data_IF_308370184895
#
_entry.id   IF_308370184895
#
_cell.length_a   1.000
_cell.length_b   1.000
_cell.length_c   1.000
_cell.angle_alpha   90.00
_cell.angle_beta   90.00
_cell.angle_gamma   90.00
#
_symmetry.space_group_name_H-M   'P 1'
#
loop_
_entity.id
_entity.type
_entity.pdbx_description
1 polymer ?
#
# COMPACT_ATOMS: atom_id res chain seq x y z
N UNK A 1 -16.74 6.28 -32.88
CA UNK A 1 -16.50 5.57 -31.60
C UNK A 1 -16.91 6.36 -29.93
N UNK A 2 -17.39 5.17 -29.42
CA UNK A 2 -18.09 6.23 -28.09
C UNK A 2 -16.71 6.47 -27.30
N UNK A 3 -17.26 7.67 -26.45
CA UNK A 3 -15.79 8.43 -25.60
C UNK A 3 -15.76 7.62 -24.59
N UNK A 4 -14.12 7.21 -24.16
CA UNK A 4 -13.81 6.57 -23.05
C UNK A 4 -12.94 7.29 -21.88
N UNK A 5 -13.43 7.36 -20.93
CA UNK A 5 -12.37 7.88 -19.97
C UNK A 5 -11.85 7.08 -18.87
N UNK A 6 -10.68 7.05 -18.92
CA UNK A 6 -10.05 6.24 -17.55
C UNK A 6 -10.37 7.05 -16.18
N UNK A 7 -11.53 6.86 -15.06
CA UNK A 7 -11.53 7.88 -13.65
C UNK A 7 -11.17 6.50 -12.70
N UNK A 8 -10.77 7.56 -11.70
CA UNK A 8 -9.79 7.01 -10.24
C UNK A 8 -11.08 6.48 -9.03
N UNK A 9 -11.00 5.65 -8.56
CA UNK A 9 -12.18 5.03 -7.73
C UNK A 9 -12.32 6.14 -6.34
N UNK A 10 -13.02 6.63 -6.18
CA UNK A 10 -13.17 7.69 -5.00
C UNK A 10 -12.61 8.89 -5.46
N UNK A 11 -12.61 9.26 -6.42
CA UNK A 11 -11.46 10.59 -6.55
C UNK A 11 -12.74 11.45 -7.96
N UNK A 12 -12.86 12.73 -7.62
CA UNK A 12 -13.36 13.20 -8.69
C UNK A 12 -12.51 13.64 -9.92
N UNK A 13 -13.19 13.53 -11.05
CA UNK A 13 -12.15 13.34 -11.81
C UNK A 13 -13.38 14.44 -13.47
N UNK A 14 -12.96 15.42 -14.06
CA UNK A 14 -13.16 16.42 -14.80
C UNK A 14 -13.69 15.30 -16.21
N UNK A 15 -14.84 15.40 -16.54
CA UNK A 15 -14.81 15.18 -18.22
C UNK A 15 -15.14 16.64 -18.67
N UNK A 16 -13.80 16.87 -20.11
CA UNK A 16 -13.69 18.30 -20.15
C UNK A 16 -14.63 18.38 -21.39
N UNK A 17 -15.51 19.63 -21.45
CA UNK A 17 -16.28 19.62 -22.51
C UNK A 17 -14.88 20.99 -22.83
N UNK A 18 -15.06 21.28 -24.55
CA UNK A 18 -14.10 22.34 -25.06
C UNK A 18 -15.36 23.36 -25.73
N UNK A 19 -15.69 24.42 -25.72
CA UNK A 19 -16.95 25.45 -25.77
C UNK A 19 -16.31 26.41 -26.15
N UNK A 20 -16.49 26.77 -27.63
CA UNK A 20 -16.61 27.76 -28.54
C UNK A 20 -17.72 28.62 -28.73
N UNK A 21 -17.62 29.84 -27.84
CA UNK A 21 -18.67 30.88 -28.21
C UNK A 21 -18.38 32.26 -28.67
N UNK A 22 -19.35 33.14 -29.43
CA UNK A 22 -18.59 34.30 -29.86
C UNK A 22 -19.53 35.56 -28.94
N UNK A 23 -19.98 34.92 -27.81
CA UNK A 23 -20.48 36.25 -26.72
C UNK A 23 -20.55 35.14 -25.24
N UNK A 24 -20.97 35.65 -24.74
CA UNK A 24 -20.91 35.15 -22.96
C UNK A 24 -22.29 33.98 -22.67
N UNK A 25 -22.27 33.12 -22.29
CA UNK A 25 -23.32 32.12 -22.41
C UNK A 25 -23.05 31.67 -21.00
N UNK A 26 -24.09 30.57 -20.54
CA UNK A 26 -23.89 30.09 -19.35
C UNK A 26 -24.48 28.74 -19.21
N UNK A 27 -22.77 27.58 -18.91
CA UNK A 27 -23.30 26.43 -19.26
C UNK A 27 -23.58 25.76 -17.97
N UNK A 28 -24.33 24.58 -17.98
CA UNK A 28 -24.70 23.48 -17.10
C UNK A 28 -24.16 21.75 -17.69
N UNK A 29 -23.11 21.36 -16.97
CA UNK A 29 -22.95 20.02 -17.09
C UNK A 29 -23.54 18.96 -16.16
N UNK A 30 -23.99 17.98 -16.71
CA UNK A 30 -24.62 16.88 -15.85
C UNK A 30 -23.89 15.71 -15.84
N UNK A 31 -23.60 14.64 -15.38
CA UNK A 31 -23.41 13.33 -15.68
C UNK A 31 -23.50 12.27 -14.03
N UNK A 32 -24.93 12.05 -14.77
CA UNK A 32 -25.66 11.02 -13.69
C UNK A 32 -26.49 12.25 -12.28
N UNK A 33 -25.86 12.22 -11.03
CA UNK A 33 -26.25 13.02 -9.74
C UNK A 33 -25.76 14.26 -10.27
N UNK A 34 -24.35 14.36 -10.45
CA UNK A 34 -23.19 15.26 -10.22
C UNK A 34 -23.41 16.54 -11.50
N UNK A 35 -23.81 17.68 -11.18
CA UNK A 35 -23.88 18.74 -11.77
C UNK A 35 -22.91 20.11 -11.68
N UNK A 36 -22.43 20.99 -12.49
CA UNK A 36 -21.71 21.58 -12.70
C UNK A 36 -22.88 22.69 -13.44
N UNK A 37 -22.45 24.04 -13.41
CA UNK A 37 -22.80 25.74 -13.54
C UNK A 37 -21.20 26.34 -13.77
N UNK A 38 -21.48 26.57 -15.03
CA UNK A 38 -20.06 27.74 -15.00
C UNK A 38 -20.93 28.74 -16.30
N UNK A 39 -20.51 30.25 -15.50
CA UNK A 39 -20.46 31.36 -17.04
C UNK A 39 -19.30 31.60 -17.59
N UNK A 40 -19.42 31.54 -19.01
CA UNK A 40 -18.05 31.32 -19.50
C UNK A 40 -18.65 33.28 -20.44
N UNK A 41 -16.78 33.62 -20.29
CA UNK A 41 -17.14 34.61 -21.54
C UNK A 41 -16.22 34.44 -23.37
N UNK A 42 -17.07 35.31 -24.04
CA UNK A 42 -16.71 34.66 -25.96
C UNK A 42 -15.31 34.20 -25.35
N UNK A 43 -15.19 33.51 -26.59
CA UNK A 43 -13.82 32.42 -26.89
C UNK A 43 -13.87 31.05 -26.59
N UNK A 44 -13.00 30.77 -26.78
CA UNK A 44 -12.17 29.03 -25.87
C UNK A 44 -12.43 28.81 -24.91
N UNK A 45 -13.48 27.97 -23.73
CA UNK A 45 -13.59 28.13 -22.60
C UNK A 45 -13.67 26.04 -22.59
N UNK A 46 -13.05 25.72 -20.70
CA UNK A 46 -13.48 24.44 -20.94
C UNK A 46 -13.91 24.15 -19.56
N UNK A 47 -15.33 23.61 -19.81
CA UNK A 47 -15.91 22.90 -19.01
C UNK A 47 -15.59 21.75 -18.44
N UNK A 48 -15.36 21.77 -16.91
CA UNK A 48 -15.25 20.44 -16.66
C UNK A 48 -16.33 19.60 -15.50
N UNK A 49 -17.20 18.82 -16.12
CA UNK A 49 -17.68 17.86 -15.85
C UNK A 49 -17.72 16.96 -14.51
N UNK A 50 -17.93 17.19 -13.29
CA UNK A 50 -17.53 16.03 -12.58
C UNK A 50 -17.92 14.79 -12.30
N UNK A 51 -17.31 13.97 -12.28
CA UNK A 51 -17.78 12.31 -12.39
C UNK A 51 -17.12 11.60 -11.22
N UNK A 52 -17.90 10.84 -10.31
CA UNK A 52 -17.36 10.57 -9.15
C UNK A 52 -18.61 8.89 -8.98
N UNK A 53 -17.48 7.73 -8.61
CA UNK A 53 -17.90 6.60 -8.33
C UNK A 53 -17.10 5.66 -7.17
N UNK A 54 -18.09 5.42 -6.28
CA UNK A 54 -17.39 4.35 -5.21
C UNK A 54 -17.12 3.02 -5.97
N UNK A 55 -17.92 2.32 -7.17
CA UNK A 55 -17.66 1.10 -7.66
C UNK A 55 -16.78 1.06 -8.60
N UNK A 56 -15.98 0.21 -8.59
CA UNK A 56 -15.19 -0.33 -9.72
C UNK A 56 -16.26 -0.74 -10.89
N UNK A 57 -15.20 -0.87 -12.34
CA UNK A 57 -15.75 -1.45 -13.40
C UNK A 57 -16.41 0.24 -14.66
N UNK A 58 -17.04 -0.47 -15.14
CA UNK A 58 -17.16 0.36 -16.84
C UNK A 58 -18.63 1.08 -16.65
N UNK A 59 -18.72 2.05 -16.39
CA UNK A 59 -20.41 2.63 -16.35
C UNK A 59 -20.84 3.29 -17.49
N UNK A 60 -21.62 3.18 -18.30
CA UNK A 60 -22.31 4.26 -19.60
C UNK A 60 -23.30 4.87 -18.98
N UNK A 61 -22.98 6.68 -19.01
CA UNK A 61 -23.45 7.65 -18.63
C UNK A 61 -24.11 8.47 -19.42
N UNK A 62 -24.65 9.42 -19.45
CA UNK A 62 -25.14 9.75 -20.43
C UNK A 62 -24.90 11.98 -19.69
N UNK A 63 -23.73 12.16 -21.08
CA UNK A 63 -23.23 13.37 -20.21
C UNK A 63 -24.27 14.84 -20.94
N UNK A 64 -25.07 15.81 -20.17
CA UNK A 64 -25.56 16.19 -20.64
C UNK A 64 -25.20 17.69 -20.46
N UNK A 65 -24.99 18.43 -21.69
CA UNK A 65 -24.51 20.05 -21.54
C UNK A 65 -25.70 20.87 -21.94
N UNK A 66 -25.92 21.60 -21.18
CA UNK A 66 -27.27 22.51 -21.46
C UNK A 66 -26.17 23.87 -21.61
N UNK A 67 -26.02 24.73 -23.11
CA UNK A 67 -26.10 25.81 -23.36
C UNK A 67 -26.90 27.29 -23.30
N UNK A 68 -26.68 27.90 -22.74
CA UNK A 68 -28.12 29.10 -22.50
C UNK A 68 -27.10 30.35 -22.91
N UNK A 69 -28.31 31.15 -23.35
CA UNK A 69 -27.48 32.73 -23.26
C UNK A 69 -28.27 33.25 -21.73
N UNK A 70 -27.63 34.76 -21.77
CA UNK A 70 -27.07 35.18 -19.90
C UNK A 70 -28.59 35.24 -19.82
N UNK A 71 -29.56 35.76 -20.96
CA UNK A 71 -30.68 35.87 -20.45
C UNK A 71 -31.76 35.07 -20.46
N UNK A 72 -31.44 33.83 -20.30
CA UNK A 72 -32.23 32.92 -20.60
C UNK A 72 -33.12 32.56 -21.70
N UNK A 73 -33.11 33.04 -22.75
CA UNK A 73 -34.15 33.38 -23.50
C UNK A 73 -34.07 32.67 -24.78
N UNK A 74 -32.37 31.98 -25.17
CA UNK A 74 -32.43 30.45 -25.75
C UNK A 74 -31.21 30.22 -25.12
N UNK A 75 -32.22 28.53 -25.32
CA UNK A 75 -30.97 27.20 -24.91
C UNK A 75 -30.50 26.06 -25.93
N UNK A 76 -29.94 25.36 -25.88
CA UNK A 76 -29.45 24.23 -26.99
C UNK A 76 -28.56 22.78 -25.91
N UNK A 77 -29.41 21.89 -26.15
CA UNK A 77 -29.01 20.98 -24.92
C UNK A 77 -28.40 19.83 -26.29
N UNK A 78 -26.95 19.88 -25.40
CA UNK A 78 -26.44 18.64 -26.21
C UNK A 78 -26.13 17.03 -25.02
N UNK A 79 -26.68 15.83 -25.32
CA UNK A 79 -26.63 14.38 -24.60
C UNK A 79 -25.56 13.74 -25.55
N UNK A 80 -24.01 13.42 -24.78
CA UNK A 80 -23.34 12.64 -25.15
C UNK A 80 -23.30 10.90 -24.56
N UNK A 81 -23.36 10.24 -24.85
CA UNK A 81 -22.96 8.66 -24.34
C UNK A 81 -21.43 8.46 -24.39
N UNK A 82 -21.23 8.54 -22.98
CA UNK A 82 -19.51 8.53 -22.23
C UNK A 82 -19.55 7.55 -21.97
N UNK A 83 -18.43 6.65 -21.92
CA UNK A 83 -18.26 5.72 -21.06
C UNK A 83 -16.75 5.42 -20.00
N UNK A 84 -17.47 5.60 -18.82
CA UNK A 84 -16.19 5.79 -17.59
C UNK A 84 -15.89 4.42 -17.14
N UNK A 85 -14.66 3.97 -17.16
CA UNK A 85 -13.77 3.16 -16.60
C UNK A 85 -13.28 3.73 -15.52
N UNK A 86 -13.66 3.07 -14.16
CA UNK A 86 -13.22 3.34 -13.03
C UNK A 86 -12.07 2.31 -12.29
N UNK A 87 -11.20 2.83 -12.52
CA UNK A 87 -10.04 2.12 -11.79
C UNK A 87 -9.27 2.72 -10.45
N UNK A 88 -9.27 1.40 -9.57
CA UNK A 88 -8.64 1.95 -8.53
C UNK A 88 -7.15 2.83 -8.38
N UNK A 89 -7.44 3.65 -7.33
CA UNK A 89 -6.54 4.60 -6.82
C UNK A 89 -4.98 3.68 -7.30
N UNK A 90 -4.92 2.85 -6.00
CA UNK A 90 -3.82 2.36 -5.85
C UNK A 90 -3.05 1.59 -7.32
N UNK A 91 -4.02 0.99 -7.90
CA UNK A 91 -3.47 0.67 -9.83
C UNK A 91 -2.85 1.32 -9.98
N UNK A 92 -2.83 2.67 -10.00
CA UNK A 92 -2.50 3.73 -10.83
C UNK A 92 -1.40 4.53 -10.30
N UNK A 93 -0.97 4.26 -9.09
CA UNK A 93 0.06 4.57 -8.25
C UNK A 93 0.98 3.09 -8.30
N UNK A 94 0.48 2.09 -8.29
CA UNK A 94 1.36 0.86 -8.70
C UNK A 94 2.38 0.96 -9.73
N UNK A 95 1.65 1.47 -11.06
CA UNK A 95 2.31 1.56 -12.14
C UNK A 95 3.33 2.69 -12.29
N UNK A 96 3.19 3.88 -11.24
CA UNK A 96 3.89 4.98 -11.42
C UNK A 96 5.21 4.82 -10.59
N UNK A 97 4.74 3.62 -9.30
CA UNK A 97 5.94 2.83 -8.80
C UNK A 97 6.79 2.00 -8.94
N UNK A 98 6.33 1.23 -9.57
CA UNK A 98 6.71 -0.32 -10.33
C UNK A 98 7.73 0.64 -11.29
N UNK A 99 7.47 1.09 -12.03
CA UNK A 99 8.48 1.81 -12.90
C UNK A 99 9.44 2.16 -12.36
N UNK A 100 9.81 3.23 -11.31
CA UNK A 100 11.11 3.56 -10.57
C UNK A 100 11.60 2.47 -9.98
N UNK A 101 10.76 1.50 -9.26
CA UNK A 101 11.75 0.87 -8.90
C UNK A 101 12.30 -0.30 -9.70
N UNK A 102 12.23 -0.41 -11.36
CA UNK A 102 12.52 -1.62 -12.43
C UNK A 102 12.41 -2.99 -12.01
N UNK A 103 13.39 -3.29 -12.25
CA UNK A 103 13.79 -5.00 -12.43
C UNK A 103 13.55 -5.88 -10.44
N UNK A 104 14.02 -4.59 -9.53
CA UNK A 104 13.52 -4.92 -8.34
C UNK A 104 13.05 -5.68 -7.40
N UNK A 105 11.09 -4.74 -8.12
CA UNK A 105 9.89 -5.88 -7.96
C UNK A 105 9.76 -7.84 -8.00
N UNK A 106 10.59 -8.01 -9.58
CA UNK A 106 10.99 -9.04 -9.77
C UNK A 106 11.94 -10.47 -8.70
N UNK A 107 12.98 -9.43 -8.46
CA UNK A 107 13.94 -10.21 -7.77
C UNK A 107 13.16 -10.46 -6.68
N UNK A 108 13.11 -9.08 -5.55
CA UNK A 108 12.09 -9.61 -4.19
C UNK A 108 10.88 -10.32 -4.32
N UNK A 109 10.38 -10.69 -5.79
CA UNK A 109 9.69 -11.51 -5.56
C UNK A 109 9.67 -13.03 -5.81
N UNK A 110 10.94 -13.56 -5.82
CA UNK A 110 11.66 -14.65 -6.13
C UNK A 110 11.64 -15.12 -4.44
N UNK A 111 12.01 -14.05 -4.26
CA UNK A 111 12.56 -14.54 -2.64
C UNK A 111 11.06 -14.19 -1.24
N UNK A 112 10.43 -13.47 -1.81
CA UNK A 112 8.87 -13.83 -1.34
C UNK A 112 8.30 -15.25 -1.51
N UNK A 113 8.39 -15.30 -2.34
CA UNK A 113 7.62 -16.65 -3.23
C UNK A 113 8.19 -17.86 -2.71
N UNK A 114 9.17 -18.30 -2.22
CA UNK A 114 10.41 -18.79 -1.19
C UNK A 114 9.66 -19.24 0.12
N UNK A 115 9.92 -17.63 0.95
CA UNK A 115 8.92 -17.56 2.10
C UNK A 115 8.09 -17.86 2.27
N UNK A 116 6.68 -17.42 1.57
CA UNK A 116 5.38 -17.93 1.40
C UNK A 116 5.39 -19.19 0.83
N UNK A 117 5.97 -19.90 0.33
CA UNK A 117 5.88 -21.09 0.11
C UNK A 117 6.42 -22.04 1.56
N UNK A 118 7.90 -21.96 2.52
CA UNK A 118 8.12 -22.68 3.59
C UNK A 118 6.91 -21.69 4.87
N UNK A 119 6.36 -20.97 4.98
CA UNK A 119 5.03 -20.68 5.45
C UNK A 119 3.79 -21.17 4.95
N UNK A 120 3.60 -22.12 4.25
CA UNK A 120 2.90 -23.12 3.82
C UNK A 120 1.55 -21.94 3.49
N UNK A 121 1.88 -20.71 2.66
CA UNK A 121 0.91 -19.65 2.43
C UNK A 121 0.13 -19.57 0.94
N UNK A 122 0.89 -20.95 0.43
CA UNK A 122 0.70 -20.75 -1.18
C UNK A 122 -0.70 -21.26 -1.61
N UNK A 123 -1.89 -20.74 -2.24
CA UNK A 123 -2.95 -21.25 -2.64
C UNK A 123 -2.63 -22.04 -3.90
N UNK A 124 -3.14 -23.57 -3.07
CA UNK A 124 -3.06 -24.61 -4.75
C UNK A 124 -2.29 -26.01 -4.16
N UNK A 125 -1.31 -26.51 -3.12
CA UNK A 125 -1.63 -27.36 -2.61
C UNK A 125 -2.06 -27.74 -1.67
N UNK A 126 -2.56 -28.74 -1.63
CA UNK A 126 -3.27 -29.33 -0.57
C UNK A 126 -2.51 -30.04 0.38
N UNK A 127 -2.21 -29.96 1.59
CA UNK A 127 -0.96 -31.00 2.14
C UNK A 127 -1.32 -31.89 1.88
N UNK A 128 -0.38 -32.78 1.10
CA UNK A 128 -0.27 -34.24 1.06
C UNK A 128 -0.68 -35.34 2.56
N UNK A 129 -1.69 -35.98 2.03
CA UNK A 129 -2.22 -37.08 3.18
C UNK A 129 -1.58 -37.45 3.87
N UNK A 130 -0.71 -36.84 5.03
CA UNK A 130 -0.38 -37.64 6.20
C UNK A 130 -0.77 -37.77 6.86
N UNK A 131 -1.63 -39.47 7.04
CA UNK A 131 -2.64 -40.24 7.65
C UNK A 131 -1.74 -39.95 9.01
N UNK A 132 -2.64 -39.28 10.10
CA UNK A 132 -1.98 -39.42 11.59
C UNK A 132 -3.35 -38.77 12.56
N UNK A 133 -3.99 -39.63 12.90
CA UNK A 133 -5.03 -39.88 13.63
C UNK A 133 -4.61 -38.42 14.55
N UNK A 134 -5.46 -37.69 14.71
CA UNK A 134 -5.12 -36.54 15.42
C UNK A 134 -6.65 -36.08 16.04
N UNK A 135 -7.20 -36.24 16.72
CA UNK A 135 -8.50 -35.82 17.89
C UNK A 135 -9.01 -34.48 17.66
N UNK A 136 -10.01 -33.99 17.27
CA UNK A 136 -10.70 -32.74 17.14
C UNK A 136 -10.39 -32.18 17.92
N UNK A 137 -10.27 -30.78 18.38
CA UNK A 137 -10.84 -29.61 19.14
C UNK A 137 -11.20 -28.95 18.07
N UNK A 138 -12.43 -27.94 17.99
CA UNK A 138 -12.95 -27.29 17.22
C UNK A 138 -12.05 -25.50 17.86
N UNK A 139 -11.63 -25.11 17.29
CA UNK A 139 -10.73 -23.61 17.39
C UNK A 139 -9.67 -23.41 17.26
N UNK A 140 -9.69 -22.64 16.07
CA UNK A 140 -8.46 -21.41 15.24
C UNK A 140 -7.39 -22.37 14.36
N UNK A 141 -8.04 -22.25 13.37
CA UNK A 141 -6.49 -22.08 12.46
C UNK A 141 -5.87 -20.71 12.68
N UNK A 142 -4.77 -21.13 13.53
CA UNK A 142 -3.86 -20.21 13.67
C UNK A 142 -3.36 -19.15 11.81
N UNK A 143 -3.40 -17.88 11.95
CA UNK A 143 -3.20 -17.14 10.85
C UNK A 143 -1.97 -17.79 10.46
N UNK A 144 -1.45 -18.05 9.44
CA UNK A 144 -0.32 -18.48 8.71
C UNK A 144 0.49 -17.36 8.53
N UNK A 145 1.74 -17.44 9.35
CA UNK A 145 2.67 -16.17 9.28
C UNK A 145 3.76 -15.97 8.33
N UNK A 146 3.92 -15.24 7.80
CA UNK A 146 5.46 -15.40 6.78
C UNK A 146 6.52 -14.19 7.05
N UNK A 147 7.73 -14.18 7.57
CA UNK A 147 8.26 -13.22 8.74
C UNK A 147 9.21 -13.51 7.29
N UNK A 148 9.65 -12.13 7.06
CA UNK A 148 10.52 -11.79 5.61
C UNK A 148 11.48 -10.62 5.84
N UNK A 149 12.81 -11.35 6.22
CA UNK A 149 13.52 -10.21 6.96
C UNK A 149 14.44 -9.88 5.38
N UNK A 150 15.06 -8.48 5.44
CA UNK A 150 16.53 -8.17 4.24
C UNK A 150 17.31 -7.60 5.42
N UNK A 151 18.63 -8.21 4.96
CA UNK A 151 19.75 -8.01 5.47
C UNK A 151 19.85 -7.07 4.69
N UNK A 152 20.94 -6.06 5.82
CA UNK A 152 21.65 -4.94 4.65
C UNK A 152 22.39 -5.70 3.62
N UNK A 153 22.94 -5.57 2.83
CA UNK A 153 23.61 -5.88 1.33
C UNK A 153 22.74 -6.65 0.71
N UNK A 154 21.15 -6.87 1.24
CA UNK A 154 20.15 -7.97 0.23
C UNK A 154 20.27 -7.39 -1.51
N UNK A 155 20.32 -5.73 -1.43
CA UNK A 155 20.74 -4.73 -2.85
C UNK A 155 22.11 -4.83 -3.40
N UNK A 156 22.67 -4.73 -2.03
CA UNK A 156 24.37 -5.01 -2.96
C UNK A 156 24.98 -6.44 -3.89
N UNK A 157 24.47 -7.65 -3.09
CA UNK A 157 24.15 -8.49 -3.72
C UNK A 157 23.49 -8.87 -5.32
N UNK A 158 22.72 -7.99 -5.48
CA UNK A 158 22.26 -7.18 -6.53
C UNK A 158 22.57 -6.30 -7.87
N UNK A 159 23.35 -5.16 -7.02
CA UNK A 159 23.42 -4.79 -8.12
C UNK A 159 25.17 -4.27 -8.12
N UNK A 160 25.80 -5.00 -9.29
CA UNK A 160 27.37 -4.40 -9.50
C UNK A 160 27.40 -3.01 -10.18
N UNK A 161 28.32 -1.94 -9.32
CA UNK A 161 27.96 -1.14 -9.82
C UNK A 161 27.91 -0.60 -11.07
N UNK A 162 28.76 0.40 -11.65
CA UNK A 162 28.96 0.79 -12.91
C UNK A 162 30.25 0.30 -13.10
N UNK A 163 30.72 -0.41 -14.04
CA UNK A 163 32.22 -0.78 -14.39
C UNK A 163 33.39 0.89 -13.90
N UNK A 164 34.49 0.82 -13.40
CA UNK A 164 35.04 1.82 -12.72
C UNK A 164 36.53 1.57 -12.98
N UNK A 165 36.84 0.71 -13.53
CA UNK A 165 38.44 -0.05 -13.85
C UNK A 165 39.17 -0.97 -13.29
N UNK A 166 39.96 -0.82 -12.90
CA UNK A 166 40.58 -2.16 -12.21
C UNK A 166 41.42 -1.64 -11.18
N UNK A 167 41.82 -3.05 -10.17
CA UNK A 167 43.01 -2.54 -9.37
C UNK A 167 43.51 -3.61 -8.56
N UNK A 168 44.70 -3.99 -8.26
CA UNK A 168 45.46 -5.00 -7.88
C UNK A 168 44.56 -5.87 -6.96
N UNK A 169 44.60 -7.33 -6.45
CA UNK A 169 43.60 -7.96 -5.68
C UNK A 169 44.35 -7.62 -4.26
N UNK A 170 43.29 -7.37 -3.11
CA UNK A 170 42.92 -6.84 -1.83
C UNK A 170 42.19 -8.28 -1.20
N UNK A 171 43.11 -9.14 -0.01
CA UNK A 171 42.77 -10.23 1.28
C UNK A 171 41.07 -9.60 1.06
N UNK A 172 40.09 -10.61 1.02
CA UNK A 172 38.19 -10.32 1.23
C UNK A 172 37.89 -9.99 0.02
N UNK A 173 38.55 -9.70 -1.52
CA UNK A 173 37.99 -10.00 -2.74
C UNK A 173 37.29 -10.93 -3.11
N UNK A 174 36.30 -10.35 -4.19
CA UNK A 174 35.03 -11.73 -4.32
C UNK A 174 36.55 -12.13 -5.75
N UNK A 175 36.19 -13.42 -5.74
CA UNK A 175 36.84 -14.81 -7.12
C UNK A 175 36.31 -14.29 -7.69
N UNK A 176 34.92 -13.90 -8.18
CA UNK A 176 34.28 -13.73 -9.13
C UNK A 176 34.53 -12.39 -9.95
N UNK A 177 35.29 -11.18 -8.82
CA UNK A 177 35.41 -10.25 -9.80
C UNK A 177 37.19 -9.80 -10.27
N UNK A 178 37.82 -11.18 -10.29
CA UNK A 178 39.01 -11.16 -11.11
C UNK A 178 39.14 -11.08 -12.33
N UNK A 179 39.74 -10.60 -12.99
CA UNK A 179 39.75 -9.66 -14.20
C UNK A 179 40.99 -10.99 -15.23
N UNK A 180 40.46 -12.19 -15.08
CA UNK A 180 41.81 -12.96 -15.73
C UNK A 180 42.43 -13.17 -16.48
N UNK A 181 42.03 -12.24 -17.57
CA UNK A 181 42.74 -11.53 -19.10
C UNK A 181 44.01 -10.97 -18.76
N UNK A 182 43.62 -9.65 -17.39
CA UNK A 182 44.54 -8.94 -17.07
C UNK A 182 45.35 -9.57 -15.97
N UNK A 183 44.66 -10.18 -15.56
CA UNK A 183 45.77 -10.68 -14.47
C UNK A 183 46.84 -11.62 -15.10
N UNK A 184 46.29 -12.22 -16.24
CA UNK A 184 47.50 -13.27 -17.08
C UNK A 184 48.24 -12.57 -17.53
N UNK A 185 47.47 -11.55 -18.26
CA UNK A 185 48.94 -10.50 -18.74
C UNK A 185 49.90 -9.87 -17.71
N UNK A 186 49.35 -9.66 -16.83
CA UNK A 186 50.86 -9.00 -15.74
C UNK A 186 50.89 -9.86 -14.82
N UNK A 187 51.13 -11.10 -14.77
CA UNK A 187 51.16 -12.12 -13.31
C UNK A 187 51.06 -11.68 -12.25
N UNK A 188 50.04 -10.86 -11.78
CA UNK A 188 49.02 -10.59 -10.58
C UNK A 188 47.77 -9.99 -10.94
N UNK A 189 47.37 -10.43 -9.55
CA UNK A 189 45.65 -10.52 -9.70
C UNK A 189 45.22 -9.35 -9.20
N UNK A 190 44.32 -9.21 -10.61
CA UNK A 190 43.70 -8.13 -11.01
C UNK A 190 42.28 -8.28 -10.67
N UNK A 191 41.70 -7.26 -10.15
CA UNK A 191 39.77 -7.25 -9.92
C UNK A 191 39.56 -5.60 -10.32
N UNK A 192 38.05 -6.24 -11.48
CA UNK A 192 37.22 -5.35 -11.34
C UNK A 192 37.12 -4.15 -10.23
N UNK A 193 36.97 -2.81 -10.44
CA UNK A 193 36.19 -2.05 -10.03
C UNK A 193 34.86 -1.56 -10.22
N UNK A 194 34.07 -1.05 -9.15
CA UNK A 194 32.90 -0.91 -9.86
C UNK A 194 32.38 0.41 -8.91
N UNK A 195 32.33 1.62 -9.39
CA UNK A 195 31.56 2.55 -8.43
C UNK A 195 30.30 2.59 -7.88
N UNK A 196 30.13 2.41 -6.80
CA UNK A 196 28.82 2.60 -5.72
C UNK A 196 29.01 4.01 -5.73
N UNK A 197 28.21 4.75 -6.07
CA UNK A 197 27.79 6.52 -5.38
C UNK A 197 27.50 6.42 -4.01
N UNK A 198 29.12 6.50 -3.48
CA UNK A 198 28.93 6.56 -2.08
C UNK A 198 28.29 7.84 -1.30
N UNK A 199 27.77 7.69 0.16
CA UNK A 199 26.79 8.52 0.82
C UNK A 199 26.94 7.65 2.10
N UNK A 200 28.17 8.16 2.88
CA UNK A 200 28.27 7.98 4.07
C UNK A 200 27.58 6.88 5.01
N UNK A 201 28.24 6.27 5.98
CA UNK A 201 27.74 5.72 7.27
C UNK A 201 27.62 6.80 8.18
N UNK A 202 26.58 6.98 9.00
CA UNK A 202 26.60 7.70 10.49
C UNK A 202 25.42 7.29 11.29
N UNK A 203 25.44 7.44 12.35
CA UNK A 203 24.37 7.42 13.49
C UNK A 203 23.41 6.63 13.46
N UNK A 204 23.50 5.77 14.79
CA UNK A 204 22.52 4.54 15.53
C UNK A 204 21.75 5.61 16.32
N UNK A 205 20.41 5.99 16.01
CA UNK A 205 19.57 6.95 16.79
C UNK A 205 18.14 7.30 15.42
N UNK A 206 17.13 7.06 15.60
CA UNK A 206 15.92 7.29 15.17
C UNK A 206 15.22 6.13 14.01
N UNK A 207 15.17 4.96 14.85
CA UNK A 207 14.17 3.53 13.54
C UNK A 207 13.50 4.42 12.88
N UNK A 208 12.99 4.05 11.03
CA UNK A 208 11.76 4.29 10.71
C UNK A 208 10.92 3.95 11.34
N UNK A 209 9.73 4.94 11.58
CA UNK A 209 8.55 3.93 12.00
C UNK A 209 7.71 2.70 11.34
N UNK A 210 7.37 1.77 12.82
CA UNK A 210 6.80 0.63 12.16
C UNK A 210 5.54 0.91 11.40
N UNK A 211 4.96 0.07 10.69
CA UNK A 211 3.67 0.29 9.70
C UNK A 211 3.33 -1.19 10.16
N UNK A 212 1.71 -0.94 11.15
CA UNK A 212 1.07 -1.89 10.82
C UNK A 212 -0.45 -1.69 10.40
N UNK A 213 -0.46 -2.59 9.01
CA UNK A 213 -1.37 -2.59 8.23
C UNK A 213 -2.57 -3.99 8.29
N UNK A 214 -3.39 -3.88 7.96
CA UNK A 214 -4.52 -4.73 7.97
C UNK A 214 -5.25 -4.10 6.35
N UNK A 215 -5.12 -4.94 6.02
CA UNK A 215 -6.02 -4.58 4.51
C UNK A 215 -7.65 -5.83 4.56
N UNK A 216 -7.98 -6.08 5.68
CA UNK A 216 -9.55 -6.46 5.13
C UNK A 216 -10.09 -5.12 5.86
N UNK A 217 -11.13 -5.05 4.67
CA UNK A 217 -11.68 -4.34 4.11
C UNK A 217 -13.25 -4.84 4.10
N UNK A 218 -14.22 -3.46 4.19
CA UNK A 218 -15.95 -4.06 3.96
C UNK A 218 -16.44 -3.51 2.65
N UNK A 219 -15.72 -3.10 1.53
CA UNK A 219 -15.41 -3.09 0.49
C UNK A 219 -14.53 -2.87 -0.86
N UNK A 220 -14.60 -2.69 -1.84
CA UNK A 220 -13.19 -2.33 -2.73
C UNK A 220 -12.97 -0.96 -2.38
N UNK A 221 -13.65 0.33 -2.49
CA UNK A 221 -13.18 1.14 -2.35
C UNK A 221 -12.66 1.58 -0.88
N UNK A 222 -13.17 1.09 0.23
CA UNK A 222 -12.16 1.09 1.30
C UNK A 222 -10.58 -0.12 1.09
N UNK A 223 -10.34 -1.08 0.60
CA UNK A 223 -9.32 -2.10 0.37
C UNK A 223 -8.49 -0.54 -0.37
N UNK A 224 -8.71 -0.20 -1.32
CA UNK A 224 -8.28 1.18 -2.39
C UNK A 224 -7.81 1.91 -1.77
N UNK A 225 -8.33 2.87 -0.45
CA UNK A 225 -7.97 4.00 0.52
C UNK A 225 -6.64 2.94 1.10
N UNK A 226 -6.91 2.10 1.82
CA UNK A 226 -5.71 1.28 2.90
C UNK A 226 -4.85 0.89 2.04
N UNK A 227 -4.86 0.54 0.62
CA UNK A 227 -3.45 0.52 0.00
C UNK A 227 -3.03 1.19 -0.61
N UNK A 228 -3.75 2.05 -1.26
CA UNK A 228 -2.79 3.75 -1.55
C UNK A 228 -2.25 4.29 -0.89
N UNK A 229 -3.05 4.05 0.58
CA UNK A 229 -2.16 4.57 1.69
C UNK A 229 -0.81 3.71 2.52
N UNK A 230 -0.81 2.82 2.63
CA UNK A 230 0.53 1.72 2.84
C UNK A 230 1.20 2.10 1.38
N UNK A 231 0.68 1.96 -0.07
CA UNK A 231 1.75 2.10 -0.72
C UNK A 231 2.43 3.57 -1.17
N UNK A 232 1.54 4.69 -0.59
CA UNK A 232 2.35 5.97 -0.43
C UNK A 232 2.94 5.74 0.54
N UNK A 233 2.73 5.82 1.39
CA UNK A 233 3.90 6.13 2.75
C UNK A 233 5.18 5.39 2.16
N UNK A 234 4.89 3.57 2.04
CA UNK A 234 6.25 3.55 1.94
C UNK A 234 6.97 4.02 0.21
N UNK A 235 6.60 4.53 -0.64
CA UNK A 235 6.84 5.52 -1.73
C UNK A 235 7.78 6.49 -1.19
N UNK A 236 7.06 7.18 -0.08
CA UNK A 236 7.59 8.25 0.33
C UNK A 236 8.54 8.51 1.13
N UNK A 237 8.79 7.51 1.96
CA UNK A 237 9.99 6.63 3.07
C UNK A 237 11.19 5.94 1.66
N UNK A 238 10.70 5.58 0.38
CA UNK A 238 11.27 4.80 -0.49
C UNK A 238 12.55 5.92 -1.13
N UNK A 239 11.27 7.54 -1.39
CA UNK A 239 11.83 8.59 -1.70
C UNK A 239 13.19 9.21 -0.65
N UNK A 240 12.45 9.70 -0.28
CA UNK A 240 12.94 10.51 0.86
C UNK A 240 13.93 10.24 2.31
N UNK A 241 13.77 8.51 2.32
CA UNK A 241 14.78 7.97 3.55
C UNK A 241 15.02 6.56 3.22
N UNK A 242 15.47 6.18 1.80
CA UNK A 242 15.74 5.13 1.52
C UNK A 242 16.84 3.64 1.92
N UNK A 243 17.74 4.66 2.43
CA UNK A 243 18.21 3.81 3.77
C UNK A 243 17.84 3.14 5.45
N UNK A 244 16.58 3.80 5.76
CA UNK A 244 16.10 3.66 6.87
C UNK A 244 15.54 2.46 6.93
N UNK A 245 15.65 1.91 7.79
CA UNK A 245 14.96 0.07 7.92
C UNK A 245 13.71 0.43 8.32
N UNK A 246 12.58 0.02 8.40
CA UNK A 246 11.39 -0.15 8.25
C UNK A 246 10.79 -1.31 8.38
N UNK A 247 10.22 -1.62 9.68
CA UNK A 247 8.65 -2.67 9.89
C UNK A 247 7.61 -2.29 8.80
N UNK A 248 6.94 -3.64 8.67
CA UNK A 248 5.40 -3.80 7.66
C UNK A 248 4.76 -4.91 8.64
N UNK A 249 3.92 -5.15 9.63
CA UNK A 249 3.43 -6.33 9.86
C UNK A 249 1.89 -5.98 9.34
N UNK A 250 1.62 -6.87 8.16
CA UNK A 250 0.74 -6.36 6.74
C UNK A 250 -0.74 -7.86 6.99
N UNK A 251 -1.19 -7.72 7.68
CA UNK A 251 -2.31 -8.73 7.58
C UNK A 251 -3.16 -8.44 6.13
N UNK A 252 -3.49 -9.70 5.95
CA UNK A 252 -4.12 -9.67 4.39
C UNK A 252 -5.43 -10.24 4.45
N UNK A 253 -6.65 -9.95 3.42
CA UNK A 253 -7.93 -10.14 3.59
C UNK A 253 -8.43 -11.21 3.64
N UNK A 254 -7.41 -12.20 3.91
CA UNK A 254 -7.54 -13.68 3.70
C UNK A 254 -7.12 -14.29 4.94
N UNK A 255 -6.88 -13.16 5.95
CA UNK A 255 -6.59 -13.52 7.30
C UNK A 255 -4.80 -14.18 7.39
N UNK A 256 -4.07 -14.15 6.71
CA UNK A 256 -2.55 -14.25 6.23
C UNK A 256 -1.73 -13.32 6.85
N UNK A 257 -0.77 -13.36 7.48
CA UNK A 257 0.14 -12.24 8.34
C UNK A 257 1.50 -12.45 7.59
N UNK A 258 1.84 -11.03 7.48
CA UNK A 258 3.05 -11.17 6.76
C UNK A 258 3.55 -10.03 7.35
N UNK A 259 4.95 -10.64 7.66
CA UNK A 259 5.99 -9.11 8.65
C UNK A 259 7.20 -9.07 7.71
N UNK A 260 7.27 -7.96 6.82
CA UNK A 260 8.57 -7.51 6.26
C UNK A 260 9.52 -6.50 6.94
N UNK A 261 10.89 -6.74 7.56
CA UNK A 261 12.01 -5.64 7.84
C UNK A 261 12.77 -5.65 6.93
N UNK A 262 13.15 -4.35 6.81
CA UNK A 262 14.00 -4.32 5.84
C UNK A 262 14.26 -2.46 5.48
N UNK A 263 14.47 -2.23 4.46
CA UNK A 263 14.79 -1.15 3.97
C UNK A 263 13.45 -0.48 3.24
N UNK A 264 13.33 0.51 3.06
CA UNK A 264 11.66 1.26 2.52
C UNK A 264 11.66 0.77 1.04
N UNK A 265 12.53 0.94 0.38
CA UNK A 265 12.50 0.34 -1.16
C UNK A 265 12.35 -1.24 -1.48
N UNK A 266 13.37 -1.96 -0.27
CA UNK A 266 12.67 -3.62 -0.70
C UNK A 266 11.32 -4.04 0.01
N UNK A 267 10.90 -3.24 0.91
CA UNK A 267 9.64 -3.54 1.50
C UNK A 267 8.70 -3.08 0.47
N UNK A 268 8.80 -1.82 0.09
CA UNK A 268 8.06 -1.19 -1.05
C UNK A 268 7.62 -1.95 -2.11
N UNK A 269 8.81 -3.28 -2.79
CA UNK A 269 8.83 -4.21 -3.98
C UNK A 269 7.93 -4.84 -3.37
N UNK A 270 8.33 -5.53 -1.93
CA UNK A 270 7.33 -6.64 -1.07
C UNK A 270 6.04 -6.09 -1.60
N UNK A 271 5.70 -5.09 -1.24
CA UNK A 271 4.01 -4.98 -1.10
C UNK A 271 3.33 -4.81 -2.74
N UNK A 272 4.63 -4.19 -3.77
CA UNK A 272 3.85 -3.80 -5.06
C UNK A 272 3.72 -5.48 -5.34
N UNK A 273 4.82 -6.01 -5.51
CA UNK A 273 4.72 -7.67 -5.38
C UNK A 273 3.30 -8.59 -5.39
N UNK A 274 2.94 -8.02 -3.49
CA UNK A 274 1.83 -8.86 -3.30
C UNK A 274 0.26 -8.65 -4.38
N UNK A 275 0.52 -6.57 -4.52
CA UNK A 275 -0.77 -6.77 -5.82
C UNK A 275 -0.43 -7.39 -6.93
N UNK A 276 0.61 -7.58 -7.68
CA UNK A 276 1.04 -8.00 -8.74
C UNK A 276 0.49 -9.54 -8.82
N UNK A 277 0.62 -10.33 -7.70
CA UNK A 277 0.23 -11.82 -7.60
C UNK A 277 -1.39 -12.07 -7.17
N UNK A 278 -1.85 -10.77 -6.81
CA UNK A 278 -3.39 -10.35 -7.03
C UNK A 278 -3.79 -11.63 -5.34
N UNK A 279 -2.90 -11.11 -4.47
CA UNK A 279 -3.06 -11.51 -2.94
C UNK A 279 -4.10 -10.80 -2.32
N UNK A 280 -3.94 -9.31 -2.83
CA UNK A 280 -4.74 -8.03 -2.23
C UNK A 280 -6.06 -8.40 -3.00
N UNK A 281 -7.10 -8.84 -2.64
CA UNK A 281 -8.18 -8.52 -2.85
C UNK A 281 -9.37 -8.68 -1.88
N UNK A 282 -10.28 -7.73 -1.83
CA UNK A 282 -11.97 -8.25 -1.03
C UNK A 282 -12.94 -9.02 -1.52
N UNK A 283 -13.15 -9.94 -0.90
CA UNK A 283 -14.07 -11.04 -0.96
C UNK A 283 -15.25 -10.61 -0.76
N UNK A 284 -16.02 -9.10 -0.03
CA UNK A 284 -17.02 -9.09 0.67
C UNK A 284 -17.12 -7.47 0.07
N UNK A 285 -18.55 -7.49 0.07
CA UNK A 285 -18.80 -5.84 -0.48
C UNK A 285 -20.40 -5.71 0.51
N UNK A 286 -19.96 -4.85 1.81
CA UNK A 286 -20.49 -4.49 3.28
C UNK A 286 -20.73 -3.09 3.24
N UNK A 287 -21.66 -2.46 3.84
CA UNK A 287 -21.35 -1.66 5.09
C UNK A 287 -21.12 -1.92 6.65
N UNK A 288 -19.77 -1.47 6.62
CA UNK A 288 -19.05 -1.89 8.29
C UNK A 288 -19.86 -0.50 9.14
N UNK A 289 -20.62 -0.99 10.05
CA UNK A 289 -20.80 -0.09 11.31
C UNK A 289 -20.15 0.10 12.36
N UNK A 290 -18.93 -0.80 12.49
CA UNK A 290 -17.53 -0.31 13.12
C UNK A 290 -17.53 0.82 13.23
N UNK A 291 -17.18 1.28 14.61
CA UNK A 291 -16.36 2.99 14.23
C UNK A 291 -15.00 2.40 15.53
N UNK A 292 -13.80 3.30 15.15
CA UNK A 292 -12.64 3.45 15.93
C UNK A 292 -12.98 4.00 17.03
N UNK A 293 -13.03 3.16 18.21
CA UNK A 293 -13.06 3.85 19.71
C UNK A 293 -11.37 4.55 19.91
N UNK A 294 -11.58 5.71 20.46
CA UNK A 294 -10.95 6.95 21.70
C UNK A 294 -9.88 6.10 22.46
N UNK A 295 -8.73 6.50 23.09
CA UNK A 295 -7.98 5.88 23.96
C UNK A 295 -8.82 5.81 25.20
N UNK A 296 -9.56 6.78 25.54
CA UNK A 296 -10.73 7.00 26.69
C UNK A 296 -11.85 5.71 26.84
N UNK A 297 -12.61 5.55 25.48
CA UNK A 297 -13.67 4.63 25.09
C UNK A 297 -12.81 3.11 25.77
N UNK A 298 -11.38 2.86 25.19
CA UNK A 298 -10.93 1.94 24.95
C UNK A 298 -10.52 1.68 26.49
N UNK A 299 -9.77 2.43 27.51
CA UNK A 299 -10.01 2.29 28.68
C UNK A 299 -11.02 2.45 29.61
N UNK A 300 -12.28 2.81 28.93
CA UNK A 300 -13.34 2.26 29.72
C UNK A 300 -13.79 0.55 29.73
N UNK A 301 -13.71 0.63 28.45
CA UNK A 301 -13.73 -1.16 27.97
C UNK A 301 -13.06 -1.73 28.98
N UNK A 302 -11.50 -1.68 29.24
CA UNK A 302 -11.05 -2.20 29.57
C UNK A 302 -11.04 -2.64 30.96
N UNK A 303 -11.05 -1.30 31.75
CA UNK A 303 -11.80 -1.09 32.83
C UNK A 303 -13.04 -2.13 33.72
N UNK A 304 -13.78 -1.96 32.59
CA UNK A 304 -15.06 -2.90 32.80
C UNK A 304 -15.33 -4.26 32.39
N UNK A 305 -13.99 -4.82 32.02
CA UNK A 305 -14.10 -6.03 31.35
C UNK A 305 -14.31 -7.06 32.40
N UNK A 306 -13.56 -7.13 33.77
CA UNK A 306 -13.68 -8.06 35.33
C UNK A 306 -15.04 -8.27 35.13
N UNK A 307 -15.96 -6.70 35.14
CA UNK A 307 -17.07 -7.21 35.51
C UNK A 307 -18.42 -7.88 34.08
N UNK A 308 -17.69 -7.27 33.37
CA UNK A 308 -18.84 -8.22 31.73
C UNK A 308 -17.84 -9.36 31.28
N UNK A 309 -18.48 -10.00 31.25
CA UNK A 309 -17.74 -11.52 30.82
C UNK A 309 -17.80 -11.17 28.92
N UNK A 310 -19.20 -10.40 28.52
CA UNK A 310 -18.65 -10.25 26.68
C UNK A 310 -17.26 -9.01 26.70
N UNK A 311 -17.41 -8.26 27.72
CA UNK A 311 -16.09 -7.52 26.99
C UNK A 311 -14.73 -8.31 27.61
N UNK A 312 -15.08 -8.54 28.57
CA UNK A 312 -13.49 -10.01 28.62
C UNK A 312 -13.81 -10.51 27.50
N UNK A 313 -14.60 -11.31 26.68
CA UNK A 313 -14.79 -12.30 25.91
C UNK A 313 -14.15 -11.64 24.24
N UNK A 314 -14.55 -10.31 24.22
CA UNK A 314 -13.97 -9.14 22.89
C UNK A 314 -12.48 -9.13 23.41
N UNK A 315 -12.38 -8.75 24.22
CA UNK A 315 -10.74 -8.15 24.47
C UNK A 315 -9.89 -9.67 24.62
N UNK A 316 -10.34 -10.74 24.82
CA UNK A 316 -9.45 -12.05 25.21
C UNK A 316 -9.67 -12.46 23.48
N UNK A 317 -10.53 -12.26 22.77
CA UNK A 317 -10.58 -12.99 21.09
C UNK A 317 -9.33 -12.30 20.66
N UNK A 318 -9.03 -10.90 20.53
CA UNK A 318 -8.06 -10.35 20.01
C UNK A 318 -6.87 -9.94 20.58
N UNK A 319 -6.60 -10.84 22.11
CA UNK A 319 -5.33 -10.76 22.57
C UNK A 319 -4.26 -11.40 21.65
N UNK A 320 -4.65 -12.02 20.99
CA UNK A 320 -3.67 -13.08 20.50
C UNK A 320 -2.80 -12.60 19.09
N UNK A 321 -3.83 -11.61 18.53
CA UNK A 321 -3.39 -10.60 17.62
C UNK A 321 -2.19 -9.43 17.98
N UNK A 322 -3.03 -8.76 18.91
CA UNK A 322 -2.14 -7.73 19.97
C UNK A 322 -0.85 -8.59 20.47
N UNK A 323 -0.78 -9.39 20.73
CA UNK A 323 0.77 -10.34 21.22
C UNK A 323 1.43 -10.97 20.02
N UNK A 324 0.72 -10.92 19.01
CA UNK A 324 1.90 -11.11 17.61
C UNK A 324 2.47 -10.46 17.21
N UNK A 325 1.79 -9.44 17.12
CA UNK A 325 1.76 -7.99 16.89
C UNK A 325 3.24 -6.71 17.44
N UNK A 326 3.02 -7.27 18.79
CA UNK A 326 4.28 -6.78 20.16
C UNK A 326 5.57 -7.67 20.11
N UNK A 327 5.07 -8.69 19.62
CA UNK A 327 6.31 -10.06 19.32
C UNK A 327 7.11 -9.65 18.19
N UNK A 328 6.38 -9.15 16.84
CA UNK A 328 6.61 -8.93 15.85
C UNK A 328 7.93 -7.28 16.16
N UNK A 329 7.29 -6.75 16.52
CA UNK A 329 8.25 -5.17 16.94
C UNK A 329 9.49 -5.86 17.74
N UNK A 330 9.21 -6.38 18.90
CA UNK A 330 10.58 -6.91 19.83
C UNK A 330 11.28 -7.59 19.08
N UNK A 331 10.64 -8.76 17.79
CA UNK A 331 11.64 -9.58 17.02
C UNK A 331 12.36 -7.96 15.93
N UNK A 332 12.06 -7.19 15.42
CA UNK A 332 12.37 -6.25 15.08
C UNK A 332 13.20 -5.56 15.14
N UNK A 333 13.20 -5.46 16.43
CA UNK A 333 14.00 -4.34 17.52
C UNK A 333 13.80 -3.26 17.76
N UNK A 334 12.37 -2.73 16.94
CA UNK A 334 11.29 -1.77 17.75
C UNK A 334 10.92 -1.57 19.01
N UNK A 335 11.67 -0.86 19.98
CA UNK A 335 11.19 -0.81 21.28
C UNK A 335 10.79 0.82 21.82
N UNK A 336 9.89 0.55 22.45
CA UNK A 336 9.64 2.31 22.99
C UNK A 336 10.88 3.08 23.43
N UNK A 337 11.01 4.53 23.21
CA UNK A 337 9.48 4.97 22.51
C UNK A 337 9.40 5.35 21.10
N UNK A 338 9.81 4.24 20.32
CA UNK A 338 9.79 4.19 18.50
C UNK A 338 8.05 4.83 18.13
N UNK A 339 8.22 5.57 17.19
CA UNK A 339 6.62 5.28 16.75
C UNK A 339 6.25 4.37 15.78
N UNK A 340 4.81 4.63 15.76
CA UNK A 340 3.70 3.39 15.02
C UNK A 340 3.45 4.02 13.70
N UNK A 341 2.80 3.66 12.91
CA UNK A 341 1.38 4.02 12.03
C UNK A 341 0.24 2.88 12.03
N UNK A 342 -1.04 3.00 12.22
CA UNK A 342 -1.70 1.64 12.46
C UNK A 342 -2.53 1.95 10.77
N UNK A 343 -2.95 1.44 10.19
CA UNK A 343 -3.76 1.23 8.57
C UNK A 343 -4.83 0.22 9.03
N UNK A 344 -5.90 0.44 8.92
CA UNK A 344 -6.59 -0.84 9.00
C UNK A 344 -8.20 -0.06 8.98
N UNK A 345 -9.23 -0.84 8.06
CA UNK A 345 -10.54 -0.98 7.60
C UNK A 345 -11.47 -0.87 8.94
N UNK A 346 -12.56 -0.31 8.20
CA UNK A 346 -13.67 -0.28 8.88
C UNK A 346 -13.79 -1.40 9.86
N UNK A 347 -14.19 -2.67 9.12
CA UNK A 347 -14.23 -3.80 10.44
C UNK A 347 -13.36 -4.55 11.02
N UNK A 348 -12.23 -3.82 11.25
CA UNK A 348 -11.41 -4.58 12.48
C UNK A 348 -10.86 -3.40 13.25
N UNK A 349 -12.03 -2.33 13.28
CA UNK A 349 -11.92 -1.38 13.95
C UNK A 349 -11.29 -0.96 15.55
N UNK A 350 -12.33 -2.30 16.20
CA UNK A 350 -12.13 -2.71 17.68
C UNK A 350 -10.90 -3.42 17.79
N UNK A 351 -10.48 -4.33 16.85
CA UNK A 351 -9.39 -4.97 16.79
C UNK A 351 -7.83 -3.61 17.21
N UNK A 352 -7.87 -2.94 16.07
CA UNK A 352 -7.11 -1.71 16.27
C UNK A 352 -6.93 -0.89 17.39
N UNK A 353 -8.26 -0.14 17.59
CA UNK A 353 -8.51 0.49 18.86
C UNK A 353 -7.62 -0.35 20.30
N UNK A 354 -8.13 -1.32 20.19
CA UNK A 354 -7.35 -2.29 21.66
C UNK A 354 -5.78 -2.32 21.06
N UNK A 355 -5.23 -2.05 20.05
CA UNK A 355 -4.09 -2.23 19.61
C UNK A 355 -3.62 -1.01 20.31
N UNK A 356 -4.08 0.18 19.58
CA UNK A 356 -3.57 1.15 19.65
C UNK A 356 -3.44 1.62 21.17
N UNK A 357 -4.28 1.19 22.18
CA UNK A 357 -4.35 1.15 23.91
C UNK A 357 -3.22 0.75 24.09
N UNK A 358 -3.12 -0.57 23.87
CA UNK A 358 -2.19 -1.38 24.40
C UNK A 358 -0.61 -0.82 24.01
N UNK A 359 -0.39 -0.31 22.63
CA UNK A 359 0.98 0.36 21.97
C UNK A 359 1.40 1.45 22.78
N UNK A 360 0.54 2.43 23.35
CA UNK A 360 0.02 4.02 23.91
C UNK A 360 0.82 3.02 25.36
N UNK A 361 -0.04 2.17 26.19
CA UNK A 361 0.61 2.42 27.86
C UNK A 361 1.74 1.57 27.71
N UNK A 362 2.55 0.52 26.93
CA UNK A 362 3.68 0.49 26.68
C UNK A 362 4.28 1.66 26.25
N UNK A 363 4.49 2.62 26.00
CA UNK A 363 4.63 3.71 25.59
C UNK A 363 5.37 4.08 24.15
N UNK A 364 4.88 3.21 23.53
CA UNK A 364 5.00 3.91 22.00
C UNK A 364 4.22 5.16 21.65
N UNK A 365 5.05 5.17 20.49
CA UNK A 365 4.18 6.93 19.69
C UNK A 365 3.39 6.70 18.42
N UNK A 366 1.98 6.79 18.56
CA UNK A 366 0.97 6.84 17.34
C UNK A 366 1.88 8.04 16.57
N UNK A 367 2.07 7.91 15.27
CA UNK A 367 1.86 9.17 14.21
C UNK A 367 1.06 8.91 13.66
N UNK A 368 -0.17 10.37 13.83
CA UNK A 368 -1.58 10.66 13.42
C UNK A 368 -0.98 10.98 12.15
N UNK A 369 -1.07 10.53 10.28
CA UNK A 369 -0.73 11.59 9.67
C UNK A 369 -1.91 12.15 9.57
N UNK A 370 -1.41 13.89 9.09
CA UNK A 370 -2.57 15.04 8.97
C UNK A 370 -3.08 14.88 7.58
N UNK A 371 -4.43 14.46 7.75
CA UNK A 371 -5.03 14.38 6.72
C UNK A 371 -4.90 15.48 6.05
N UNK A 372 -4.41 15.13 4.44
CA UNK A 372 -4.02 16.35 3.23
C UNK A 372 -5.38 16.47 2.72
N UNK A 373 -5.90 17.85 3.54
CA UNK A 373 -7.17 18.87 3.12
C UNK A 373 -6.65 18.97 1.34
#
# INVERSE_FOLDING_TARGET
>A
MPLSFEVTLGRRSGFPVILNSRGKIRVYGRVGSNTVVEEFSEGVNVLNIPYYSRRLGVFKENVEVVIEDVKGLASRKHVVNVTFKVVPSVSVLLKKVASWLGGLVEYVGGFIERKIAEAGLMPGKEPGISSGEGVGVAGGKLPRKAVITFEEGFLRKSRRGVYDGVREYMAGDDLRDIHWKKTASRKQLIVKTYSSGSGRRGGAGAGGAALIADLEASNEYELDRLAYDLVSYLAYGARYAPKMKTMVYLTLPNGAVMVFTGNFKTTLASIIYLFRKGLIRVDSDYLSQSIPLSIVEMENIVSRAEENKLLRTMLSANTPYIRDVVEALKEAGIAPPSAYILLYGSPTSFKHSYLDYVLLSMGYKRLVRREAS
#
